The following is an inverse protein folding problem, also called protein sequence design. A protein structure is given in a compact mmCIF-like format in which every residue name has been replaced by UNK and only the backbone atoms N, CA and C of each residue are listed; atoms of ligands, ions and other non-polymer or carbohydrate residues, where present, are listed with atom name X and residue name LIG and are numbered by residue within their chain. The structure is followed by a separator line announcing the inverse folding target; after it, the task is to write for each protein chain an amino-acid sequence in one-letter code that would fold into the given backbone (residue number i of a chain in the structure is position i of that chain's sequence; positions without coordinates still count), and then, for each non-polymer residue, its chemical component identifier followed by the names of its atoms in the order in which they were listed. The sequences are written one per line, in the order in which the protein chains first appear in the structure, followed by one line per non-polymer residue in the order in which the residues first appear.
data_IF_352779006662
#
_entry.id   IF_352779006662
#
_cell.length_a   1.000
_cell.length_b   1.000
_cell.length_c   1.000
_cell.angle_alpha   90.00
_cell.angle_beta   90.00
_cell.angle_gamma   90.00
#
_symmetry.space_group_name_H-M   'P 1'
#
loop_
_entity.id
_entity.type
_entity.pdbx_description
1 polymer ?
#
# COMPACT_ATOMS: atom_id res chain seq x y z
N UNK A 1 10.74 13.33 54.36
CA UNK A 1 9.76 12.95 53.22
C UNK A 1 10.43 12.04 52.39
N UNK A 2 9.49 11.07 52.28
CA UNK A 2 10.45 9.94 51.11
C UNK A 2 10.12 9.98 49.78
N UNK A 3 11.27 9.68 48.91
CA UNK A 3 11.37 9.51 47.65
C UNK A 3 10.14 9.38 46.66
N UNK A 4 8.95 8.68 47.33
CA UNK A 4 7.88 8.60 46.93
C UNK A 4 6.93 9.83 46.94
N UNK A 5 6.74 10.04 48.08
CA UNK A 5 6.04 11.37 48.11
C UNK A 5 6.40 12.54 47.30
N UNK A 6 7.39 12.87 46.86
CA UNK A 6 7.85 13.91 45.29
C UNK A 6 7.39 13.26 44.10
N UNK A 7 7.66 12.02 43.81
CA UNK A 7 7.22 11.81 42.70
C UNK A 7 5.88 11.44 42.62
N UNK A 8 4.73 11.58 43.79
CA UNK A 8 3.60 11.47 43.61
C UNK A 8 2.86 12.87 43.51
N UNK A 9 3.35 14.09 43.88
CA UNK A 9 3.41 15.70 43.55
C UNK A 9 3.89 16.08 42.35
N UNK A 10 5.02 15.31 41.74
CA UNK A 10 4.76 15.42 39.86
C UNK A 10 4.17 15.45 39.00
N UNK A 11 3.41 14.05 39.57
CA UNK A 11 1.91 13.67 38.59
C UNK A 11 0.98 14.49 38.79
N UNK A 12 0.66 14.83 39.86
CA UNK A 12 -0.57 16.06 40.20
C UNK A 12 0.02 17.40 39.42
N UNK A 13 1.21 17.73 38.98
CA UNK A 13 1.28 18.82 37.89
C UNK A 13 1.28 18.60 36.43
N UNK A 14 0.98 17.69 36.01
CA UNK A 14 0.47 17.74 34.32
C UNK A 14 -0.39 18.62 34.11
N UNK A 15 -0.03 19.36 33.54
CA UNK A 15 -1.15 19.80 32.90
C UNK A 15 -2.13 19.62 32.14
N UNK A 16 -3.83 19.70 32.51
CA UNK A 16 -4.96 19.15 31.85
C UNK A 16 -4.81 18.48 30.74
N UNK A 17 -3.92 19.49 29.50
CA UNK A 17 -3.66 19.04 28.30
C UNK A 17 -2.81 18.07 27.93
N UNK A 18 -1.83 17.28 28.71
CA UNK A 18 -0.84 16.85 28.77
C UNK A 18 -1.40 15.32 29.05
N UNK A 19 -2.25 15.24 29.87
CA UNK A 19 -2.88 13.56 30.26
C UNK A 19 -3.69 13.34 29.07
N UNK A 20 -4.94 14.54 28.35
CA UNK A 20 -5.61 14.44 27.30
C UNK A 20 -4.91 14.03 25.90
N UNK A 21 -3.67 15.05 25.48
CA UNK A 21 -2.67 14.46 24.72
C UNK A 21 -2.60 13.03 24.38
N UNK A 22 -1.34 12.26 25.30
CA UNK A 22 -1.72 11.17 25.91
C UNK A 22 -2.28 10.08 25.70
N UNK A 23 -3.85 10.48 26.09
CA UNK A 23 -4.97 9.89 25.83
C UNK A 23 -5.22 9.51 24.56
N UNK A 24 -5.22 10.72 23.85
CA UNK A 24 -5.37 10.80 22.26
C UNK A 24 -4.54 10.01 21.61
N UNK A 25 -3.32 10.16 21.82
CA UNK A 25 -2.30 9.11 20.96
C UNK A 25 -2.40 7.63 21.63
N UNK A 26 -2.76 7.31 23.10
CA UNK A 26 -3.22 6.13 23.29
C UNK A 26 -4.45 5.03 22.35
N UNK A 27 -5.86 6.00 22.01
CA UNK A 27 -6.91 5.87 21.61
C UNK A 27 -6.28 5.65 19.89
N UNK A 28 -5.68 6.99 19.30
CA UNK A 28 -5.07 6.29 17.75
C UNK A 28 -4.32 5.50 18.13
N UNK A 29 -3.33 4.68 18.98
CA UNK A 29 -2.79 3.27 18.53
C UNK A 29 -3.38 2.15 18.43
N UNK A 30 -4.18 2.21 19.47
CA UNK A 30 -5.67 1.68 19.58
C UNK A 30 -6.19 1.27 18.27
N UNK A 31 -6.48 2.44 18.01
CA UNK A 31 -6.97 2.49 16.82
C UNK A 31 -6.24 1.98 15.57
N UNK A 32 -5.15 2.29 15.35
CA UNK A 32 -4.10 1.30 14.46
C UNK A 32 -4.01 -0.15 14.76
N UNK A 33 -3.92 -0.70 15.89
CA UNK A 33 -3.55 -2.07 16.46
C UNK A 33 -4.89 -2.82 15.73
N UNK A 34 -6.44 -2.13 16.20
CA UNK A 34 -7.91 -2.94 15.28
C UNK A 34 -7.25 -2.84 13.78
N UNK A 35 -7.14 -2.10 13.31
CA UNK A 35 -7.11 -1.75 11.87
C UNK A 35 -5.58 -3.08 10.94
N UNK A 36 -4.69 -2.92 11.64
CA UNK A 36 -3.84 -3.84 12.02
C UNK A 36 -4.33 -5.56 11.84
N UNK A 37 -5.44 -5.91 12.91
CA UNK A 37 -6.34 -6.99 12.93
C UNK A 37 -7.76 -7.01 11.81
N UNK A 38 -7.49 -6.17 11.22
CA UNK A 38 -8.80 -6.07 10.21
C UNK A 38 -10.01 -5.54 11.08
N UNK A 39 -10.02 -5.77 12.17
CA UNK A 39 -11.43 -4.32 12.65
C UNK A 39 -11.50 -3.21 12.37
N UNK A 40 -12.01 -2.89 11.33
CA UNK A 40 -12.01 -1.18 11.02
C UNK A 40 -12.93 -0.60 11.60
N UNK A 41 -14.05 -0.99 11.99
CA UNK A 41 -15.21 -0.67 12.65
C UNK A 41 -14.79 -0.13 14.05
N UNK A 42 -14.06 -1.05 15.07
CA UNK A 42 -13.44 -0.89 15.83
C UNK A 42 -12.18 0.65 15.74
N UNK A 43 -11.67 0.23 14.87
CA UNK A 43 -10.26 1.26 14.45
C UNK A 43 -10.77 2.36 14.31
N UNK A 44 -11.97 2.76 13.58
CA UNK A 44 -12.82 4.12 13.07
C UNK A 44 -13.56 4.74 14.58
N UNK A 45 -13.67 3.60 15.70
CA UNK A 45 -14.38 4.48 16.79
C UNK A 45 -13.04 4.56 18.09
N UNK A 46 -12.00 3.89 18.13
CA UNK A 46 -11.02 4.37 18.48
C UNK A 46 -10.51 5.56 18.15
N UNK A 47 -10.29 5.57 16.68
CA UNK A 47 -9.96 7.05 16.16
C UNK A 47 -11.11 8.24 16.17
N UNK A 48 -12.01 8.28 16.07
CA UNK A 48 -13.20 8.99 16.50
C UNK A 48 -12.85 9.41 17.68
N UNK A 49 -12.95 8.60 18.80
CA UNK A 49 -12.86 9.36 20.32
C UNK A 49 -11.57 10.36 20.48
N UNK A 50 -10.21 9.79 19.72
CA UNK A 50 -8.87 10.04 19.69
C UNK A 50 -8.98 11.33 18.83
N UNK A 51 -9.79 11.49 17.64
CA UNK A 51 -10.00 13.54 17.40
C UNK A 51 -10.79 13.72 18.26
N UNK A 52 -12.16 13.58 19.05
CA UNK A 52 -12.42 14.54 19.99
C UNK A 52 -11.84 15.03 20.78
N UNK A 53 -10.90 14.40 21.33
CA UNK A 53 -9.70 14.90 22.39
C UNK A 53 -8.52 15.49 21.44
N UNK A 54 -8.02 15.45 20.52
CA UNK A 54 -7.42 16.37 19.85
C UNK A 54 -7.94 17.56 19.35
N UNK A 55 -9.68 17.71 19.44
CA UNK A 55 -10.22 18.73 18.47
C UNK A 55 -10.22 19.65 20.29
N UNK A 56 -10.22 19.31 21.08
CA UNK A 56 -10.70 20.01 22.37
C UNK A 56 -9.20 20.58 23.11
N UNK A 57 -8.08 19.46 22.57
CA UNK A 57 -6.40 20.03 23.05
C UNK A 57 -5.64 21.23 21.80
N UNK A 58 -6.85 21.59 20.64
CA UNK A 58 -6.18 22.31 19.26
C UNK A 58 -4.95 22.01 18.98
N UNK A 59 -4.70 20.51 18.82
CA UNK A 59 -3.28 19.48 18.19
C UNK A 59 -3.43 19.14 16.62
N UNK A 60 -3.57 20.50 16.00
CA UNK A 60 -3.77 20.29 14.46
C UNK A 60 -2.93 19.24 13.86
N UNK A 61 -1.43 18.63 13.90
CA UNK A 61 -0.87 18.02 13.78
C UNK A 61 -1.68 16.49 13.66
N UNK A 62 -1.76 15.98 15.19
CA UNK A 62 -2.13 15.09 15.31
C UNK A 62 -3.86 14.53 15.01
N UNK A 63 -4.72 15.75 14.57
CA UNK A 63 -6.05 16.01 14.21
C UNK A 63 -5.70 15.14 12.40
N UNK A 64 -4.56 16.16 11.72
CA UNK A 64 -4.48 15.65 10.52
C UNK A 64 -4.32 14.25 10.38
N UNK A 65 -3.70 13.84 11.29
CA UNK A 65 -3.11 12.16 11.35
C UNK A 65 -4.21 11.12 11.47
N UNK A 66 -5.02 11.20 12.34
CA UNK A 66 -6.19 10.78 12.60
C UNK A 66 -7.23 10.84 11.58
N UNK A 67 -7.77 11.85 10.83
CA UNK A 67 -8.12 11.68 9.89
C UNK A 67 -7.83 11.47 8.84
N UNK A 68 -6.55 11.09 8.60
CA UNK A 68 -5.79 10.45 7.39
C UNK A 68 -5.78 8.81 7.49
N UNK A 69 -6.29 8.38 8.92
CA UNK A 69 -5.96 6.93 9.52
C UNK A 69 -7.55 6.86 9.32
N UNK A 70 -8.70 7.70 9.81
CA UNK A 70 -10.35 7.50 8.84
C UNK A 70 -10.35 7.53 7.80
N UNK A 71 -9.61 8.12 6.74
CA UNK A 71 -9.88 8.53 5.71
C UNK A 71 -9.41 7.07 4.96
N UNK A 72 -8.17 6.31 5.07
CA UNK A 72 -8.16 5.27 5.03
C UNK A 72 -8.80 3.50 5.72
N UNK A 73 -9.77 3.88 6.88
CA UNK A 73 -10.44 3.04 7.12
C UNK A 73 -11.58 2.67 6.80
N UNK A 74 -12.00 4.00 6.52
CA UNK A 74 -14.10 4.26 5.52
C UNK A 74 -13.18 3.85 4.15
N UNK A 75 -12.24 3.86 3.34
CA UNK A 75 -11.81 3.51 1.93
C UNK A 75 -11.74 2.13 2.01
N UNK A 76 -11.40 1.37 3.25
CA UNK A 76 -11.16 0.07 2.88
C UNK A 76 -12.64 -0.68 3.11
N UNK A 77 -13.27 -0.28 4.00
CA UNK A 77 -15.17 -0.56 4.23
C UNK A 77 -15.87 0.33 2.74
N UNK A 78 -15.25 0.65 1.63
CA UNK A 78 -15.59 0.84 0.48
C UNK A 78 -16.60 2.31 0.68
N UNK A 79 -16.82 2.88 2.01
CA UNK A 79 -17.44 3.98 2.47
C UNK A 79 -16.52 4.97 1.93
N UNK A 80 -16.85 5.32 0.15
CA UNK A 80 -15.65 6.34 -0.32
C UNK A 80 -15.84 7.83 -0.44
N UNK A 81 -17.37 7.66 -0.26
CA UNK A 81 -17.81 9.33 0.15
C UNK A 81 -17.43 9.64 1.48
N UNK A 82 -17.78 8.95 2.48
CA UNK A 82 -16.65 9.60 3.86
C UNK A 82 -15.26 9.35 4.15
N UNK A 83 -14.67 8.56 3.01
CA UNK A 83 -13.06 8.54 3.23
C UNK A 83 -12.66 9.56 2.66
N UNK A 84 -12.89 10.36 1.32
CA UNK A 84 -12.73 11.52 0.28
C UNK A 84 -13.05 12.63 1.56
N UNK A 85 -13.96 13.07 2.27
CA UNK A 85 -14.33 13.84 3.29
C UNK A 85 -13.04 13.92 4.25
N UNK A 86 -12.74 12.95 4.86
CA UNK A 86 -11.56 12.62 6.17
C UNK A 86 -10.69 13.34 5.29
N UNK A 87 -9.82 12.29 4.10
CA UNK A 87 -9.12 13.16 3.71
C UNK A 87 -8.99 14.31 2.94
N UNK A 88 -10.01 15.14 2.52
CA UNK A 88 -10.10 16.50 2.73
C UNK A 88 -9.82 17.35 3.28
N UNK A 89 -10.25 16.99 4.83
CA UNK A 89 -10.39 18.06 6.11
C UNK A 89 -8.47 17.66 6.57
N UNK A 90 -8.36 16.33 6.64
CA UNK A 90 -6.82 16.05 7.04
C UNK A 90 -5.61 16.69 5.97
N UNK A 91 -5.94 16.94 4.74
CA UNK A 91 -5.38 17.90 3.92
C UNK A 91 -5.50 19.28 3.85
N UNK A 92 -6.54 19.70 4.25
CA UNK A 92 -6.42 21.05 4.37
C UNK A 92 -6.07 21.10 5.88
N UNK A 93 -5.40 20.91 6.88
CA UNK A 93 -4.87 20.69 8.25
C UNK A 93 -3.47 20.80 7.60
N UNK A 94 -3.28 19.91 6.90
CA UNK A 94 -1.94 19.59 6.73
C UNK A 94 -0.65 20.51 5.99
N UNK A 95 -2.31 20.96 4.65
CA UNK A 95 -1.53 22.59 4.09
C UNK A 95 -1.28 23.59 5.03
N UNK A 96 -2.06 23.97 6.46
CA UNK A 96 -1.67 24.65 7.46
C UNK A 96 -0.49 24.89 8.40
N UNK A 97 -0.26 23.50 8.49
CA UNK A 97 1.27 23.15 9.29
C UNK A 97 2.22 22.96 8.38
N UNK A 98 1.60 22.80 7.03
CA UNK A 98 3.04 22.71 6.75
C UNK A 98 3.46 20.68 6.41
N UNK A 99 2.61 19.88 6.81
CA UNK A 99 2.77 18.40 6.91
C UNK A 99 2.59 18.01 5.03
N UNK A 100 3.31 18.45 4.26
CA UNK A 100 3.86 17.70 3.26
C UNK A 100 3.65 16.59 2.84
N UNK A 101 3.98 15.45 4.05
CA UNK A 101 4.19 14.30 3.56
C UNK A 101 2.79 13.60 3.73
N UNK A 102 1.74 14.37 4.38
CA UNK A 102 0.32 14.10 5.23
C UNK A 102 -0.21 14.53 3.42
N UNK A 103 -0.13 15.39 2.86
CA UNK A 103 -0.62 15.73 1.69
C UNK A 103 -0.77 15.05 0.89
N UNK A 104 0.74 14.52 0.13
CA UNK A 104 1.33 13.69 -0.69
C UNK A 104 0.55 12.19 -0.49
N UNK A 105 0.38 11.82 0.96
CA UNK A 105 -0.15 10.43 1.51
C UNK A 105 -1.67 10.58 1.03
N UNK A 106 -2.48 11.68 1.18
CA UNK A 106 -3.87 12.28 1.40
C UNK A 106 -4.51 12.21 -0.21
N UNK A 107 -3.47 12.62 -1.12
CA UNK A 107 -3.72 12.68 -2.71
C UNK A 107 -3.60 11.53 -3.28
N UNK A 108 -2.57 10.91 -2.85
CA UNK A 108 -2.35 9.18 -2.90
C UNK A 108 -3.44 8.51 -2.79
N UNK A 109 -3.75 8.44 -1.75
CA UNK A 109 -5.48 7.61 -1.04
C UNK A 109 -6.55 7.78 -1.84
N UNK A 110 -6.90 9.76 -2.28
CA UNK A 110 -7.67 10.04 -3.23
C UNK A 110 -7.57 9.59 -4.52
N UNK A 111 -6.36 9.50 -5.10
CA UNK A 111 -5.92 8.36 -6.49
C UNK A 111 -6.32 7.42 -6.41
N UNK A 112 -6.29 6.57 -5.47
CA UNK A 112 -7.41 5.44 -5.16
C UNK A 112 -8.04 4.56 -4.80
N UNK A 113 -8.68 5.89 -4.01
CA UNK A 113 -9.99 5.74 -4.34
C UNK A 113 -11.00 6.03 -5.59
N UNK A 114 -10.62 7.00 -6.56
CA UNK A 114 -10.80 6.93 -7.57
C UNK A 114 -10.23 6.03 -8.60
N UNK A 115 -9.40 5.81 -8.40
CA UNK A 115 -8.90 4.15 -9.02
C UNK A 115 -9.85 2.60 -9.12
N UNK A 116 -10.67 2.56 -8.09
CA UNK A 116 -11.38 1.75 -7.42
C UNK A 116 -12.97 2.12 -8.13
N UNK A 117 -13.02 3.48 -7.89
CA UNK A 117 -14.50 4.07 -8.88
C UNK A 117 -13.99 3.75 -10.25
N UNK A 118 -13.12 2.99 -10.79
CA UNK A 118 -12.53 2.97 -12.49
C UNK A 118 -12.59 4.03 -12.75
N UNK A 119 -12.51 5.42 -12.37
CA UNK A 119 -12.25 7.12 -12.81
C UNK A 119 -10.67 6.59 -13.08
N UNK A 120 -9.84 5.91 -13.95
CA UNK A 120 -8.56 6.16 -14.06
C UNK A 120 -8.01 7.60 -14.74
N UNK A 121 -8.77 8.59 -14.99
CA UNK A 121 -7.97 9.70 -15.38
C UNK A 121 -8.56 10.26 -14.36
N UNK A 122 -9.21 10.34 -13.29
CA UNK A 122 -8.97 11.12 -12.22
C UNK A 122 -7.99 10.68 -11.11
N UNK A 123 -7.71 9.32 -11.09
CA UNK A 123 -6.91 8.97 -9.85
C UNK A 123 -5.62 9.27 -10.42
N UNK A 124 -5.35 9.28 -12.13
CA UNK A 124 -3.83 9.87 -12.65
C UNK A 124 -3.70 11.17 -12.25
N UNK A 125 -4.87 12.07 -12.34
CA UNK A 125 -4.45 13.45 -11.86
C UNK A 125 -4.18 13.70 -10.24
N UNK A 126 -4.56 12.95 -9.34
CA UNK A 126 -4.28 12.65 -8.23
C UNK A 126 -2.93 12.17 -7.67
N UNK A 127 -2.83 11.22 -8.37
CA UNK A 127 -1.40 10.57 -8.29
C UNK A 127 -0.01 11.25 -8.75
N UNK A 128 -0.53 11.70 -9.56
CA UNK A 128 0.25 13.37 -10.02
C UNK A 128 0.42 14.78 -9.27
N UNK A 129 -0.04 15.17 -8.54
CA UNK A 129 -0.76 15.97 -7.79
C UNK A 129 0.32 15.67 -6.44
N UNK A 130 -0.20 14.25 -5.90
CA UNK A 130 0.84 13.74 -5.38
C UNK A 130 2.18 13.34 -5.29
N UNK A 131 2.75 13.08 -6.41
CA UNK A 131 4.40 12.76 -7.38
C UNK A 131 4.61 14.56 -6.95
N UNK A 132 4.10 15.27 -7.19
CA UNK A 132 5.05 16.54 -7.20
C UNK A 132 4.88 17.08 -5.79
N UNK A 133 3.83 17.19 -5.30
CA UNK A 133 4.23 17.21 -3.42
C UNK A 133 5.56 16.01 -3.19
N UNK A 134 5.42 14.75 -3.50
CA UNK A 134 6.40 14.12 -2.56
C UNK A 134 7.76 14.80 -3.38
N UNK A 135 8.09 14.88 -4.70
CA UNK A 135 9.61 14.87 -5.22
C UNK A 135 10.14 16.62 -4.05
N UNK A 136 9.18 17.77 -4.13
CA UNK A 136 9.54 18.42 -3.22
C UNK A 136 10.03 18.07 -1.81
N UNK A 137 9.37 17.33 -1.14
CA UNK A 137 10.00 17.22 0.07
C UNK A 137 10.74 15.81 0.32
N UNK A 138 11.73 15.35 -1.11
CA UNK A 138 12.44 14.66 -1.00
C UNK A 138 12.13 13.08 -0.75
N UNK A 139 10.88 12.64 -0.31
CA UNK A 139 10.52 11.58 0.40
C UNK A 139 10.29 10.18 -0.36
N UNK A 140 11.85 9.83 -1.07
CA UNK A 140 11.95 8.75 -1.98
C UNK A 140 10.49 7.56 -1.79
N UNK A 141 10.28 7.19 -0.90
CA UNK A 141 8.91 6.09 -0.24
C UNK A 141 7.88 6.51 -1.13
N UNK A 142 7.56 7.49 -0.44
CA UNK A 142 6.23 7.93 -1.44
C UNK A 142 6.38 8.17 -2.61
N UNK A 143 7.47 8.95 -3.24
CA UNK A 143 7.26 8.85 -4.59
C UNK A 143 7.38 7.74 -5.49
N UNK A 144 7.78 5.94 -5.14
CA UNK A 144 8.37 4.93 -5.31
C UNK A 144 6.67 4.31 -5.37
N UNK A 145 5.88 4.88 -4.31
CA UNK A 145 4.74 4.74 -3.66
C UNK A 145 3.84 4.85 -5.22
N UNK A 146 3.67 6.28 -5.34
CA UNK A 146 2.82 7.28 -6.40
C UNK A 146 2.89 6.53 -7.78
N UNK A 147 4.59 6.74 -7.93
CA UNK A 147 4.73 6.53 -9.33
C UNK A 147 4.04 5.06 -9.56
N UNK A 148 4.09 3.56 -8.96
CA UNK A 148 4.42 2.61 -8.97
C UNK A 148 2.27 2.39 -9.21
N UNK A 149 1.81 3.03 -8.33
CA UNK A 149 0.56 3.69 -8.48
C UNK A 149 -0.46 4.08 -9.66
N UNK A 150 0.20 5.14 -10.27
CA UNK A 150 0.48 6.31 -11.69
C UNK A 150 0.49 5.43 -12.48
N UNK A 151 1.75 4.08 -12.63
CA UNK A 151 1.96 3.14 -13.37
C UNK A 151 0.40 2.13 -13.92
N UNK A 152 -0.09 1.75 -12.19
CA UNK A 152 -1.08 0.95 -12.75
C UNK A 152 -2.06 1.24 -13.49
N UNK A 153 -2.93 2.79 -13.16
CA UNK A 153 -3.35 3.20 -13.69
C UNK A 153 -3.15 3.62 -15.16
N UNK A 154 -2.11 4.09 -15.73
CA UNK A 154 -1.40 4.30 -16.90
C UNK A 154 -2.25 2.59 -18.07
N UNK A 155 -1.89 1.47 -16.78
CA UNK A 155 -2.07 -0.08 -17.44
C UNK A 155 -3.27 -0.18 -17.95
N UNK A 156 -4.09 0.07 -17.11
CA UNK A 156 -5.83 0.13 -16.61
C UNK A 156 -6.37 1.03 -18.14
N UNK A 157 -5.72 1.74 -18.52
CA UNK A 157 -5.75 2.80 -19.97
C UNK A 157 -5.09 2.01 -21.09
N UNK A 158 -4.25 1.29 -21.19
CA UNK A 158 -3.21 0.44 -22.26
C UNK A 158 -2.22 1.48 -22.61
N UNK A 159 -2.26 2.53 -21.55
CA UNK A 159 -0.78 3.16 -22.28
C UNK A 159 0.34 2.52 -21.24
N UNK A 160 0.69 1.72 -21.98
CA UNK A 160 1.22 0.92 -21.28
C UNK A 160 3.38 0.96 -21.27
N UNK A 161 3.23 2.32 -22.79
CA UNK A 161 4.82 3.40 -22.52
C UNK A 161 4.94 3.74 -21.12
N UNK A 162 3.86 4.27 -20.80
CA UNK A 162 4.04 5.45 -19.66
C UNK A 162 3.80 4.57 -18.25
N UNK A 163 3.47 3.72 -18.29
CA UNK A 163 2.84 2.12 -17.46
C UNK A 163 4.77 1.74 -16.84
N UNK A 164 5.26 1.39 -17.73
CA UNK A 164 6.73 0.56 -17.62
C UNK A 164 7.61 2.08 -17.38
N UNK A 165 7.20 3.16 -17.75
CA UNK A 165 8.35 4.03 -17.20
C UNK A 165 8.12 4.64 -15.86
N UNK A 166 6.83 4.46 -15.73
CA UNK A 166 6.51 4.93 -14.21
C UNK A 166 6.81 3.76 -13.15
N UNK A 167 6.56 2.29 -13.39
CA UNK A 167 7.49 1.31 -13.04
C UNK A 167 8.52 1.00 -12.68
N UNK A 168 9.42 1.87 -13.82
CA UNK A 168 10.77 1.46 -14.09
C UNK A 168 11.49 2.28 -12.94
N UNK A 169 10.71 3.68 -13.34
CA UNK A 169 10.83 4.79 -12.07
C UNK A 169 10.69 4.29 -10.36
N UNK A 170 9.87 3.79 -10.45
CA UNK A 170 9.43 2.91 -8.51
C UNK A 170 10.27 1.66 -8.63
N UNK A 171 10.49 1.14 -9.83
CA UNK A 171 11.14 0.04 -9.19
C UNK A 171 13.21 0.55 -8.75
N UNK A 172 13.62 1.57 -9.69
CA UNK A 172 14.99 2.22 -9.29
C UNK A 172 14.93 2.66 -8.16
N UNK A 173 14.02 3.24 -7.27
CA UNK A 173 13.59 4.00 -6.09
C UNK A 173 13.41 2.68 -4.95
N UNK A 174 12.57 1.76 -5.41
CA UNK A 174 13.13 0.83 -4.44
C UNK A 174 14.59 0.12 -4.03
N UNK A 175 15.01 -0.49 -4.89
CA UNK A 175 16.33 -0.52 -4.99
C UNK A 175 17.68 0.50 -4.52
N UNK A 176 17.27 1.59 -4.38
CA UNK A 176 17.98 2.77 -3.52
C UNK A 176 17.61 2.68 -2.13
N UNK A 177 16.54 2.15 -1.80
CA UNK A 177 15.70 1.59 -0.74
C UNK A 177 16.06 0.33 0.19
N UNK A 178 16.81 -0.19 -0.83
CA UNK A 178 17.01 -1.62 -0.45
C UNK A 178 15.26 -2.24 0.25
N UNK A 179 14.08 -1.87 -0.55
CA UNK A 179 12.91 -2.36 0.41
C UNK A 179 12.69 -3.44 -0.60
N UNK A 180 12.99 -5.14 0.04
CA UNK A 180 12.67 -6.05 -1.39
C UNK A 180 11.20 -6.32 -1.43
N UNK A 181 10.46 -5.45 -0.45
CA UNK A 181 8.74 -5.91 -0.99
C UNK A 181 8.58 -5.07 -1.74
N UNK A 182 8.89 -3.97 -1.93
CA UNK A 182 8.26 -3.01 -3.50
C UNK A 182 9.25 -3.98 -4.56
N UNK A 183 10.27 -4.19 -4.56
CA UNK A 183 10.88 -4.51 -5.61
C UNK A 183 10.23 -6.03 -5.97
N UNK A 184 9.61 -6.94 -5.18
CA UNK A 184 8.78 -8.08 -5.64
C UNK A 184 7.75 -7.18 -6.14
N UNK A 185 6.66 -6.59 -6.07
CA UNK A 185 5.92 -6.19 -6.49
C UNK A 185 6.22 -5.18 -7.78
N UNK A 186 7.14 -4.65 -8.03
CA UNK A 186 7.34 -3.62 -8.69
C UNK A 186 7.92 -4.69 -9.80
N UNK A 187 8.78 -5.73 -10.11
CA UNK A 187 9.30 -6.75 -11.18
C UNK A 187 7.95 -7.35 -11.87
N UNK A 188 6.95 -7.62 -10.50
CA UNK A 188 6.01 -8.44 -10.89
C UNK A 188 4.90 -7.96 -11.95
N UNK A 189 4.64 -6.20 -11.52
CA UNK A 189 4.00 -5.51 -12.20
C UNK A 189 4.50 -5.30 -13.84
N UNK A 190 6.04 -5.06 -13.99
CA UNK A 190 6.44 -4.99 -15.35
C UNK A 190 6.66 -5.89 -15.77
N UNK A 191 6.56 -7.14 -15.18
CA UNK A 191 5.89 -8.85 -15.94
C UNK A 191 4.58 -9.23 -16.71
N UNK A 192 3.59 -8.26 -15.58
CA UNK A 192 2.48 -8.08 -15.91
C UNK A 192 2.14 -7.43 -17.15
N UNK A 193 2.98 -6.25 -17.58
CA UNK A 193 2.69 -5.11 -18.70
C UNK A 193 3.13 -5.48 -19.40
N UNK A 194 4.29 -6.74 -19.68
CA UNK A 194 4.98 -7.02 -20.58
C UNK A 194 4.14 -8.44 -21.07
N UNK A 195 3.69 -9.31 -20.08
CA UNK A 195 2.64 -10.11 -20.43
C UNK A 195 1.27 -9.85 -21.61
N UNK A 196 0.79 -8.55 -21.41
CA UNK A 196 -0.24 -7.93 -21.87
C UNK A 196 0.27 -7.47 -23.16
N UNK A 197 1.30 -7.30 -23.19
CA UNK A 197 2.10 -6.71 -24.59
C UNK A 197 2.42 -8.01 -25.39
N UNK A 198 2.12 -9.07 -25.28
CA UNK A 198 2.37 -10.53 -25.98
C UNK A 198 3.85 -10.56 -25.70
N UNK A 199 4.77 -9.92 -24.84
CA UNK A 199 6.32 -10.11 -24.86
C UNK A 199 6.89 -10.78 -23.85
N UNK A 200 6.41 -12.21 -24.18
CA UNK A 200 6.03 -12.62 -23.13
C UNK A 200 8.02 -13.21 -22.26
N UNK A 201 9.13 -13.33 -23.11
CA UNK A 201 10.32 -13.26 -22.76
C UNK A 201 10.58 -12.29 -21.51
N UNK A 202 10.47 -11.04 -22.09
CA UNK A 202 10.41 -9.92 -20.79
C UNK A 202 9.55 -10.28 -19.78
N UNK A 203 8.37 -10.75 -20.23
CA UNK A 203 7.73 -11.17 -18.65
C UNK A 203 8.27 -12.28 -17.91
N UNK A 204 8.47 -13.23 -18.67
CA UNK A 204 9.46 -14.17 -17.66
C UNK A 204 10.72 -13.77 -17.30
N UNK A 205 11.93 -12.48 -17.66
CA UNK A 205 12.52 -12.29 -17.24
C UNK A 205 11.98 -11.45 -15.70
N UNK A 206 11.14 -10.96 -15.98
CA UNK A 206 10.60 -9.69 -14.48
C UNK A 206 10.50 -10.97 -13.66
N UNK A 207 9.15 -11.96 -14.03
CA UNK A 207 8.90 -12.86 -13.40
C UNK A 207 9.71 -13.63 -12.04
N UNK A 208 10.81 -13.91 -13.32
CA UNK A 208 11.96 -14.53 -12.68
C UNK A 208 12.53 -13.74 -11.30
N UNK A 209 12.64 -12.32 -11.36
CA UNK A 209 13.44 -11.43 -11.18
C UNK A 209 12.32 -11.12 -9.69
N UNK A 210 11.54 -11.46 -9.94
CA UNK A 210 9.96 -11.30 -8.39
C UNK A 210 10.35 -12.55 -7.77
N UNK A 211 10.13 -13.34 -8.43
CA UNK A 211 10.19 -14.67 -7.66
C UNK A 211 11.87 -15.21 -6.94
N UNK A 212 12.57 -14.82 -7.37
CA UNK A 212 13.93 -14.76 -6.78
C UNK A 212 13.82 -13.84 -5.27
N UNK A 213 13.59 -13.12 -5.93
CA UNK A 213 13.46 -11.66 -4.02
C UNK A 213 12.13 -12.62 -3.41
N UNK A 214 11.08 -12.65 -3.96
CA UNK A 214 9.76 -13.68 -3.11
C UNK A 214 10.81 -14.51 -2.13
N UNK A 215 11.66 -15.48 -3.08
CA UNK A 215 12.28 -16.88 -2.17
C UNK A 215 13.18 -16.32 -0.54
N UNK A 216 14.31 -14.97 -1.07
CA UNK A 216 15.44 -14.55 -0.74
C UNK A 216 14.47 -14.00 0.70
N UNK A 217 13.03 -13.46 0.52
CA UNK A 217 12.56 -12.60 1.81
C UNK A 217 11.48 -13.86 2.48
N UNK A 218 11.52 -14.76 2.12
CA UNK A 218 10.24 -15.93 2.61
C UNK A 218 8.95 -15.81 2.20
N UNK A 219 8.68 -14.82 1.42
CA UNK A 219 7.22 -14.15 1.29
C UNK A 219 6.87 -15.59 -0.06
N UNK A 220 6.34 -16.60 0.71
CA UNK A 220 5.24 -17.75 0.23
C UNK A 220 4.50 -17.76 -0.75
N UNK A 221 3.70 -16.29 -0.43
CA UNK A 221 2.56 -16.40 -1.39
C UNK A 221 3.17 -15.70 -2.67
N UNK A 222 3.96 -14.78 -2.66
CA UNK A 222 4.67 -14.38 -3.58
C UNK A 222 5.16 -15.26 -4.70
N UNK A 223 5.60 -15.80 -4.00
CA UNK A 223 6.49 -16.98 -4.82
C UNK A 223 5.35 -17.97 -5.30
N UNK A 224 4.39 -18.38 -4.52
CA UNK A 224 3.65 -19.23 -5.73
C UNK A 224 2.79 -18.44 -6.63
N UNK A 225 2.69 -17.14 -6.72
CA UNK A 225 1.64 -16.46 -7.42
C UNK A 225 2.87 -15.96 -9.12
N UNK A 226 3.97 -15.95 -8.45
CA UNK A 226 4.75 -15.52 -9.90
C UNK A 226 5.31 -16.99 -10.55
N UNK A 227 4.98 -18.22 -9.97
CA UNK A 227 5.77 -19.33 -10.70
C UNK A 227 4.24 -19.86 -11.53
N UNK A 228 3.18 -18.95 -11.17
CA UNK A 228 1.64 -19.41 -11.63
C UNK A 228 1.79 -18.53 -12.89
N UNK A 229 2.50 -17.46 -13.14
CA UNK A 229 2.79 -16.49 -13.95
C UNK A 229 3.80 -16.86 -14.87
N UNK A 230 4.62 -17.64 -14.41
CA UNK A 230 6.08 -17.85 -15.34
C UNK A 230 5.25 -19.56 -15.80
N UNK A 231 4.41 -19.93 -15.32
CA UNK A 231 4.07 -21.44 -15.85
C UNK A 231 2.56 -20.83 -17.17
N UNK A 232 1.91 -19.72 -17.30
CA UNK A 232 1.06 -19.11 -18.07
C UNK A 232 2.45 -18.79 -19.27
N UNK A 233 3.25 -17.89 -18.86
CA UNK A 233 3.91 -17.28 -19.90
C UNK A 233 4.79 -18.66 -20.38
N UNK A 234 5.18 -19.18 -20.15
CA UNK A 234 6.18 -20.65 -20.83
C UNK A 234 4.76 -21.44 -21.50
N UNK A 235 3.90 -21.80 -20.72
CA UNK A 235 2.63 -22.44 -21.68
C UNK A 235 2.23 -21.43 -22.82
N UNK A 236 2.15 -20.33 -23.36
CA UNK A 236 2.10 -19.56 -24.42
C UNK A 236 3.54 -19.33 -25.42
N UNK A 237 4.33 -19.59 -24.93
CA UNK A 237 5.67 -20.17 -25.41
C UNK A 237 6.03 -21.79 -25.78
N UNK A 238 4.49 -22.23 -26.01
CA UNK A 238 5.16 -23.72 -26.03
C UNK A 238 5.97 -24.69 -25.37
N UNK A 239 6.53 -23.70 -24.46
CA UNK A 239 7.91 -24.34 -22.90
C UNK A 239 6.71 -25.27 -22.44
N UNK A 240 6.38 -26.42 -22.66
CA UNK A 240 5.15 -27.21 -22.00
C UNK A 240 5.52 -27.66 -20.18
N UNK A 241 7.30 -28.37 -20.76
CA UNK A 241 7.90 -29.02 -19.36
C UNK A 241 8.29 -27.89 -18.84
N UNK A 242 8.90 -26.67 -19.04
CA UNK A 242 8.75 -25.54 -18.26
C UNK A 242 7.40 -24.84 -17.40
N UNK A 243 6.43 -24.48 -18.09
CA UNK A 243 5.61 -24.16 -17.58
C UNK A 243 5.21 -25.66 -16.74
N UNK A 244 4.79 -26.73 -17.05
CA UNK A 244 4.72 -28.00 -16.10
C UNK A 244 5.40 -27.47 -14.82
N UNK A 245 6.25 -27.68 -14.77
CA UNK A 245 7.14 -27.27 -13.62
C UNK A 245 6.73 -26.37 -12.74
N UNK A 246 6.67 -25.21 -13.47
CA UNK A 246 6.32 -24.02 -12.79
C UNK A 246 5.29 -23.95 -12.37
N UNK A 247 3.91 -24.51 -12.94
CA UNK A 247 3.06 -24.64 -12.53
C UNK A 247 2.33 -25.89 -11.42
N UNK A 248 3.70 -26.86 -11.23
CA UNK A 248 3.39 -28.07 -10.15
C UNK A 248 4.18 -27.21 -8.67
N UNK A 249 4.77 -26.64 -8.66
CA UNK A 249 6.17 -25.96 -7.52
C UNK A 249 5.03 -25.04 -6.99
N UNK A 250 4.24 -24.22 -8.24
CA UNK A 250 2.83 -23.19 -7.76
C UNK A 250 1.87 -23.88 -6.56
N UNK A 251 1.50 -25.16 -7.48
CA UNK A 251 0.24 -25.58 -6.48
C UNK A 251 0.22 -25.91 -5.44
N UNK A 252 1.80 -26.61 -4.69
CA UNK A 252 2.44 -27.24 -4.02
C UNK A 252 2.78 -25.96 -2.93
N UNK A 253 3.05 -24.78 -3.34
CA UNK A 253 3.10 -23.70 -2.24
C UNK A 253 1.87 -22.90 -2.17
N UNK A 254 0.76 -22.82 -3.08
CA UNK A 254 -0.04 -21.75 -3.05
C UNK A 254 -1.09 -22.91 -2.06
N UNK A 255 -1.06 -23.89 -1.84
CA UNK A 255 -1.43 -25.20 -1.07
C UNK A 255 -1.69 -25.01 0.54
N UNK A 256 -0.18 -24.86 0.39
CA UNK A 256 0.69 -24.98 1.80
C UNK A 256 0.51 -23.63 2.61
N UNK A 257 -0.01 -22.48 1.95
CA UNK A 257 -0.45 -21.05 2.51
C UNK A 257 -2.06 -20.87 2.60
N UNK A 258 -2.55 -22.17 2.17
CA UNK A 258 -4.02 -21.94 1.95
C UNK A 258 -4.84 -20.68 1.05
N UNK A 259 -3.85 -20.49 0.05
CA UNK A 259 -4.54 -19.19 -1.05
C UNK A 259 -5.38 -19.80 -1.97
N UNK A 260 -6.88 -19.15 -2.29
CA UNK A 260 -7.64 -19.54 -3.50
C UNK A 260 -7.14 -19.13 -4.57
N UNK A 261 -5.70 -18.74 -4.44
CA UNK A 261 -5.25 -18.88 -6.11
C UNK A 261 -4.29 -19.75 -6.33
N UNK A 262 -4.61 -21.09 -5.72
CA UNK A 262 -3.77 -22.35 -6.30
C UNK A 262 -5.13 -23.04 -7.26
N UNK A 263 -5.77 -22.14 -7.11
CA UNK A 263 -7.02 -23.03 -8.21
C UNK A 263 -6.44 -22.40 -10.14
N UNK A 264 -6.01 -21.61 -9.80
CA UNK A 264 -5.61 -20.66 -10.85
C UNK A 264 -4.39 -21.58 -11.52
N UNK A 265 -3.62 -22.41 -11.31
CA UNK A 265 -2.56 -22.53 -11.28
C UNK A 265 -2.78 -24.33 -11.45
N UNK A 266 -4.08 -24.70 -10.95
CA UNK A 266 -4.44 -25.87 -11.27
C UNK A 266 -5.33 -26.17 -12.46
N UNK A 267 -6.08 -24.91 -12.66
CA UNK A 267 -6.75 -25.25 -13.91
C UNK A 267 -5.50 -24.52 -15.12
N UNK A 268 -5.12 -24.08 -15.21
CA UNK A 268 -3.81 -24.09 -15.93
C UNK A 268 -3.12 -25.03 -16.37
N UNK A 269 -2.57 -26.09 -15.42
CA UNK A 269 -2.09 -27.15 -15.14
C UNK A 269 -2.88 -28.19 -16.06
N UNK A 270 -4.01 -28.08 -15.94
CA UNK A 270 -4.40 -29.03 -16.39
C UNK A 270 -5.22 -29.63 -17.71
N UNK A 271 -4.72 -28.08 -18.47
CA UNK A 271 -5.12 -27.34 -19.97
C UNK A 271 -3.91 -27.34 -20.57
N UNK A 272 -2.83 -27.85 -20.14
CA UNK A 272 -1.43 -27.56 -20.64
C UNK A 272 -1.94 -29.15 -21.26
N UNK A 273 -1.70 -28.92 -22.63
CA UNK A 273 -1.61 -29.94 -23.90
C UNK A 273 -0.28 -30.25 -24.15
#
# INVERSE_FOLDING_TARGET
MSTTQVLEEDLNNTHPNDSDWMESIRLSRLGNDYAATKDYEKAIDYFLQSLAIANQINDDSLKAKILSSLGLAYAILEDYERAIEYYQKSQSIAEKIGDYSRISINLGNLGTIYKSLKQHHKAIEYYQQALIVAKKFSDQSIVGINLSNLGLSYAELKDYSKAIECQEQALAIAEILNDHQALVKRCGRLGNIYADLNQQDKAIYYFKKSLEIAKEIGDRFSEGFYLTNLGISFAQLHRNEEARKALTDAVGILSQVGSSSVKVAEDVLANLH
#
